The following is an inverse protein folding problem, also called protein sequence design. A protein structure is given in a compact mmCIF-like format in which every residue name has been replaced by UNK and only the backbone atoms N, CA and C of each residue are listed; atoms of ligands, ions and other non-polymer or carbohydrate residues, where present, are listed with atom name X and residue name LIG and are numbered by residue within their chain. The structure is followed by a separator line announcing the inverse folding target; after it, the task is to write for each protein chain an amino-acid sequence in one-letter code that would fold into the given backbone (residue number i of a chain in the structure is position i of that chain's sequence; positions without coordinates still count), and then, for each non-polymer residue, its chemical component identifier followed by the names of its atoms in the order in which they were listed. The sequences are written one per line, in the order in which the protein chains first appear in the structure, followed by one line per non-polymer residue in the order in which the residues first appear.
data_IF_202079178710
#
_entry.id   IF_202079178710
#
_cell.length_a   1.000
_cell.length_b   1.000
_cell.length_c   1.000
_cell.angle_alpha   90.00
_cell.angle_beta   90.00
_cell.angle_gamma   90.00
#
_symmetry.space_group_name_H-M   'P 1'
#
loop_
_entity.id
_entity.type
_entity.pdbx_description
1 polymer ?
#
# COMPACT_ATOMS: atom_id res chain seq x y z
N UNK A 1 -36.50 26.11 0.01
CA UNK A 1 -35.00 26.04 0.90
C UNK A 1 -34.25 27.07 0.80
N UNK A 2 -33.59 27.44 1.34
CA UNK A 2 -33.14 28.82 1.81
C UNK A 2 -31.77 28.55 0.92
N UNK A 3 -31.61 29.70 0.07
CA UNK A 3 -30.22 30.00 -0.84
C UNK A 3 -29.03 30.03 -0.34
N UNK A 4 -28.78 30.87 0.97
CA UNK A 4 -27.72 30.73 1.95
C UNK A 4 -27.60 29.04 2.44
N UNK A 5 -29.00 28.41 2.38
CA UNK A 5 -28.10 26.71 3.21
C UNK A 5 -27.88 25.98 2.10
N UNK A 6 -28.36 26.16 0.73
CA UNK A 6 -27.89 25.48 -0.43
C UNK A 6 -26.59 25.77 -0.74
N UNK A 7 -25.52 27.56 -0.61
CA UNK A 7 -24.29 27.60 -1.02
C UNK A 7 -23.51 26.53 -0.01
N UNK A 8 -24.10 27.10 1.67
CA UNK A 8 -23.51 26.52 2.81
C UNK A 8 -23.05 25.23 3.21
N UNK A 9 -23.87 24.08 2.58
CA UNK A 9 -24.42 22.86 2.37
C UNK A 9 -23.12 22.34 0.83
N UNK A 10 -23.32 22.49 0.06
CA UNK A 10 -22.46 22.51 -1.43
C UNK A 10 -20.63 22.77 -0.86
N UNK A 11 -20.35 23.99 0.01
CA UNK A 11 -19.54 24.51 0.09
C UNK A 11 -18.72 23.27 1.35
N UNK A 12 -19.70 22.87 1.98
CA UNK A 12 -18.98 21.49 2.90
C UNK A 12 -18.79 20.50 2.00
N UNK A 13 -19.59 20.24 0.87
CA UNK A 13 -19.55 18.83 0.03
C UNK A 13 -18.44 18.72 -0.48
N UNK A 14 -17.64 19.55 -0.95
CA UNK A 14 -16.53 20.25 -1.80
C UNK A 14 -15.18 20.10 -0.72
N UNK A 15 -15.30 20.75 0.16
CA UNK A 15 -14.57 20.61 1.56
C UNK A 15 -14.27 19.26 2.03
N UNK A 16 -15.43 18.40 2.29
CA UNK A 16 -15.30 17.02 2.45
C UNK A 16 -14.53 16.27 1.33
N UNK A 17 -15.05 16.14 0.11
CA UNK A 17 -14.31 15.40 -1.30
C UNK A 17 -12.81 15.82 -0.82
N UNK A 18 -12.53 17.26 -0.93
CA UNK A 18 -11.12 17.32 -1.11
C UNK A 18 -10.64 17.01 -0.12
N UNK A 19 -10.77 16.94 1.36
CA UNK A 19 -9.89 16.56 2.29
C UNK A 19 -10.05 15.24 2.03
N UNK A 20 -11.18 14.38 1.84
CA UNK A 20 -10.95 12.90 2.07
C UNK A 20 -9.92 12.54 0.70
N UNK A 21 -9.94 13.02 -0.34
CA UNK A 21 -8.75 13.02 -1.49
C UNK A 21 -7.36 13.11 -0.92
N UNK A 22 -7.14 14.46 -0.16
CA UNK A 22 -5.69 14.31 0.36
C UNK A 22 -5.87 13.24 1.58
N UNK A 23 -6.57 13.07 2.19
CA UNK A 23 -6.34 12.07 3.43
C UNK A 23 -5.90 10.56 2.50
N UNK A 24 -6.44 9.74 1.32
CA UNK A 24 -6.54 8.66 0.68
C UNK A 24 -5.05 8.78 0.43
N UNK A 25 -4.50 10.05 0.15
CA UNK A 25 -2.93 9.67 -0.59
C UNK A 25 -2.21 10.57 0.54
N UNK A 26 -2.42 10.56 1.62
CA UNK A 26 -1.70 10.60 3.01
C UNK A 26 -1.41 9.50 3.41
N UNK A 27 -2.22 8.58 3.76
CA UNK A 27 -2.53 7.70 4.63
C UNK A 27 -2.06 6.62 3.50
N UNK A 28 -0.55 6.15 3.85
CA UNK A 28 -0.04 4.62 2.95
C UNK A 28 -0.96 3.56 3.28
N UNK A 29 -1.41 3.24 2.44
CA UNK A 29 -1.77 1.58 2.57
C UNK A 29 -0.87 0.81 2.54
N UNK A 30 -0.39 -0.21 3.53
CA UNK A 30 0.68 -0.71 3.71
C UNK A 30 -0.22 -2.35 3.00
N UNK A 31 -1.00 -2.46 2.58
CA UNK A 31 -1.59 -3.57 1.52
C UNK A 31 -1.06 -4.00 0.69
N UNK A 32 -0.34 -3.05 -0.23
CA UNK A 32 -0.06 -2.98 -1.78
C UNK A 32 1.41 -2.66 -1.93
N UNK A 33 2.35 -2.59 -0.99
CA UNK A 33 3.58 -2.25 -0.92
C UNK A 33 4.20 -4.26 -0.90
N UNK A 34 5.32 -4.60 -1.04
CA UNK A 34 6.56 -5.71 -0.91
C UNK A 34 6.84 -4.53 0.75
N UNK A 35 6.99 -5.31 1.55
CA UNK A 35 7.08 -5.18 2.47
C UNK A 35 8.23 -4.16 2.81
N UNK A 36 9.19 -4.48 1.94
CA UNK A 36 10.81 -3.61 1.74
C UNK A 36 10.95 -1.96 1.23
N UNK A 37 10.15 -1.06 2.04
CA UNK A 37 10.42 0.28 2.21
C UNK A 37 11.30 0.77 1.78
N UNK A 38 12.38 0.45 1.47
CA UNK A 38 13.48 0.75 0.87
C UNK A 38 13.90 0.63 -0.33
N UNK A 39 14.03 1.43 -1.47
CA UNK A 39 14.05 1.25 -3.36
C UNK A 39 15.03 1.37 -2.97
N UNK A 40 16.05 0.95 -3.98
CA UNK A 40 17.80 1.21 -4.43
C UNK A 40 17.72 1.14 -6.11
N UNK A 41 19.10 0.94 -6.05
CA UNK A 41 19.30 1.42 -7.85
C UNK A 41 20.32 2.37 -7.81
N UNK A 42 20.60 2.67 -9.26
CA UNK A 42 21.85 3.55 -10.00
C UNK A 42 21.62 4.53 -9.08
N UNK A 43 20.70 5.42 -9.03
CA UNK A 43 20.62 6.75 -8.55
C UNK A 43 20.07 6.77 -7.24
N UNK A 44 20.00 5.67 -6.26
CA UNK A 44 19.36 5.63 -5.13
C UNK A 44 20.38 5.23 -4.36
N UNK A 45 20.13 5.14 -3.14
CA UNK A 45 20.91 4.92 -1.84
C UNK A 45 21.20 4.03 -1.70
N UNK A 46 22.30 3.31 -1.18
CA UNK A 46 22.50 1.60 -1.55
C UNK A 46 21.79 1.23 -0.31
N UNK A 47 21.52 -0.50 -0.04
CA UNK A 47 20.88 -0.88 1.16
C UNK A 47 21.40 -0.88 2.02
N UNK A 48 20.45 -0.58 3.46
CA UNK A 48 21.99 -0.45 4.75
C UNK A 48 22.00 -1.49 5.34
N UNK A 49 22.33 -2.78 5.54
CA UNK A 49 22.45 -3.42 7.06
C UNK A 49 23.42 -4.92 6.65
N UNK A 50 23.29 -5.49 7.51
CA UNK A 50 23.73 -6.74 7.35
C UNK A 50 23.45 -7.72 6.62
N UNK A 51 23.29 -8.43 5.46
CA UNK A 51 22.54 -9.24 4.67
C UNK A 51 21.73 -9.20 4.11
N UNK A 52 21.63 -7.84 3.41
CA UNK A 52 20.79 -7.08 2.63
C UNK A 52 21.26 -6.75 1.14
N UNK A 53 20.34 -7.28 0.02
CA UNK A 53 21.19 -7.17 -1.64
C UNK A 53 19.97 -5.77 -1.73
N UNK A 54 20.35 -5.37 -2.91
CA UNK A 54 19.60 -4.75 -3.92
C UNK A 54 19.44 -5.45 -5.35
N UNK A 55 17.50 -5.88 -4.87
CA UNK A 55 16.89 -7.34 -5.55
C UNK A 55 15.77 -6.27 -6.68
N UNK A 56 16.44 -6.40 -7.68
CA UNK A 56 14.98 -5.33 -8.91
C UNK A 56 14.29 -4.10 -8.47
N UNK A 57 15.20 -3.48 -7.52
CA UNK A 57 15.11 -1.69 -6.94
C UNK A 57 14.18 -1.87 -6.03
N UNK A 58 14.66 -3.18 -4.85
CA UNK A 58 14.14 -3.30 -3.45
C UNK A 58 15.37 -3.46 -2.72
N UNK A 59 15.52 -3.49 -1.69
CA UNK A 59 16.29 -3.45 -0.72
C UNK A 59 15.48 -5.11 0.42
N UNK A 60 16.37 -6.26 -0.41
CA UNK A 60 15.60 -7.52 0.59
C UNK A 60 16.60 -8.23 1.30
N UNK A 61 16.63 -8.51 2.31
CA UNK A 61 17.33 -9.24 3.01
C UNK A 61 17.71 -11.02 2.15
N UNK A 62 18.85 -11.12 2.61
CA UNK A 62 19.48 -12.91 2.22
C UNK A 62 19.02 -14.01 3.35
N UNK A 63 18.20 -13.24 4.42
CA UNK A 63 17.80 -14.13 5.43
C UNK A 63 17.11 -14.94 4.55
N UNK A 64 16.69 -16.51 4.62
CA UNK A 64 15.65 -16.99 4.24
C UNK A 64 14.53 -16.92 5.01
N UNK A 65 13.44 -16.97 4.61
CA UNK A 65 12.35 -16.56 5.21
C UNK A 65 11.60 -17.89 6.19
N UNK A 66 11.12 -17.64 7.13
CA UNK A 66 10.23 -18.72 7.49
C UNK A 66 9.27 -18.87 7.48
N UNK A 67 8.53 -19.98 7.30
CA UNK A 67 6.85 -20.52 7.00
C UNK A 67 6.10 -20.14 8.51
N UNK A 68 5.03 -19.31 7.75
CA UNK A 68 4.48 -19.16 9.15
C UNK A 68 4.07 -20.49 9.94
N UNK A 69 4.16 -20.39 11.15
CA UNK A 69 3.78 -21.98 11.57
C UNK A 69 1.89 -21.94 10.76
N UNK A 70 1.06 -21.04 10.86
CA UNK A 70 -0.06 -21.05 10.45
C UNK A 70 -0.54 -20.35 9.70
N UNK A 71 -1.08 -20.74 7.99
CA UNK A 71 -1.16 -20.21 7.04
C UNK A 71 -2.66 -20.09 7.01
N UNK A 72 -3.20 -18.87 6.74
CA UNK A 72 -5.09 -19.09 6.02
C UNK A 72 -4.86 -19.16 4.73
N UNK A 73 -3.77 -19.75 4.03
CA UNK A 73 -3.90 -19.53 2.81
C UNK A 73 -3.85 -21.61 2.65
N UNK A 74 -5.13 -21.97 1.59
CA UNK A 74 -5.58 -22.98 1.64
C UNK A 74 -4.21 -23.88 0.62
N UNK A 75 -3.89 -25.20 1.18
CA UNK A 75 -2.91 -25.82 0.51
C UNK A 75 -3.05 -26.47 -1.18
N UNK A 76 -3.97 -26.54 -1.51
CA UNK A 76 -4.72 -26.69 -2.97
C UNK A 76 -5.25 -25.70 -3.33
N UNK A 77 -4.95 -25.68 -4.65
CA UNK A 77 -5.45 -24.18 -5.41
C UNK A 77 -7.18 -24.30 -5.59
N UNK A 78 -7.74 -22.85 -5.19
CA UNK A 78 -8.95 -22.92 -5.35
C UNK A 78 -9.83 -23.83 -6.50
N UNK A 79 -10.61 -25.02 -6.50
CA UNK A 79 -11.62 -25.57 -7.46
C UNK A 79 -11.79 -24.75 -8.35
N UNK A 80 -12.19 -22.99 -8.26
CA UNK A 80 -13.05 -22.37 -8.87
C UNK A 80 -12.66 -20.74 -8.76
N UNK A 81 -12.58 -20.50 -9.66
CA UNK A 81 -11.91 -18.99 -9.45
C UNK A 81 -12.92 -18.27 -10.30
N UNK A 82 -13.32 -17.16 -9.41
CA UNK A 82 -14.72 -16.07 -10.12
C UNK A 82 -15.16 -15.39 -10.78
N UNK A 83 -13.50 -15.74 -11.63
CA UNK A 83 -13.69 -15.04 -13.34
C UNK A 83 -13.16 -15.32 -14.28
N UNK A 84 -13.64 -16.59 -14.04
CA UNK A 84 -13.43 -17.98 -15.59
C UNK A 84 -15.31 -17.40 -16.10
#
# INVERSE_FOLDING_TARGET
MDMKLRQLAGTLFIVSVIGMMIYLVITPNPSEGFVDVVRCGVDLPPCSGERIRCMNGYCKSDIPTSWPRISDLPMTPPTKYPYA
#
